data_IF_046682087112
#
_entry.id   IF_046682087112
#
_cell.length_a   1.000
_cell.length_b   1.000
_cell.length_c   1.000
_cell.angle_alpha   90.00
_cell.angle_beta   90.00
_cell.angle_gamma   90.00
#
_symmetry.space_group_name_H-M   'P 1'
#
loop_
_entity.id
_entity.type
_entity.pdbx_description
1 polymer ?
#
# COMPACT_ATOMS: atom_id res chain seq x y z
N UNK A 1 -17.20 -22.59 -30.88
CA UNK A 1 -17.95 -21.77 -29.75
C UNK A 1 -16.92 -20.34 -30.04
N UNK A 2 -18.04 -19.18 -30.22
CA UNK A 2 -17.30 -18.47 -30.05
C UNK A 2 -17.52 -17.69 -28.39
N UNK A 3 -16.87 -17.06 -28.02
CA UNK A 3 -17.02 -16.90 -26.09
C UNK A 3 -17.13 -15.33 -26.20
N UNK A 4 -16.87 -14.62 -27.37
CA UNK A 4 -17.23 -12.65 -27.33
C UNK A 4 -18.01 -12.62 -28.44
N UNK A 5 -19.23 -12.30 -28.80
CA UNK A 5 -20.24 -11.61 -29.76
C UNK A 5 -20.51 -10.26 -29.46
N UNK A 6 -18.87 -9.39 -29.63
CA UNK A 6 -19.30 -7.76 -29.93
C UNK A 6 -20.27 -7.50 -31.21
N UNK A 7 -21.90 -7.49 -31.19
CA UNK A 7 -22.20 -6.71 -31.95
C UNK A 7 -21.79 -5.88 -32.10
N UNK A 8 -21.60 -5.00 -33.44
CA UNK A 8 -21.31 -3.27 -34.07
C UNK A 8 -21.99 -3.43 -34.66
N UNK A 9 -23.07 -2.25 -34.80
CA UNK A 9 -23.66 -1.30 -36.23
C UNK A 9 -22.90 -0.83 -36.47
N UNK A 10 -22.36 -0.86 -37.74
CA UNK A 10 -21.59 -0.34 -38.69
C UNK A 10 -21.97 1.39 -38.82
N UNK A 11 -23.20 1.82 -38.42
CA UNK A 11 -23.20 3.14 -38.70
C UNK A 11 -23.74 3.90 -37.34
N UNK A 12 -23.46 2.97 -36.22
CA UNK A 12 -23.35 3.93 -35.06
C UNK A 12 -22.24 4.69 -34.69
N UNK A 13 -22.44 5.87 -34.50
CA UNK A 13 -20.99 6.46 -34.02
C UNK A 13 -21.16 7.22 -32.70
N UNK A 14 -22.37 6.32 -31.92
CA UNK A 14 -22.79 6.75 -30.30
C UNK A 14 -21.74 6.12 -29.29
N UNK A 15 -20.84 6.89 -28.36
CA UNK A 15 -20.00 5.75 -27.88
C UNK A 15 -20.04 4.85 -27.19
N UNK A 16 -20.62 3.49 -27.89
CA UNK A 16 -21.49 2.54 -26.81
C UNK A 16 -20.05 1.74 -26.05
N UNK A 17 -20.43 1.92 -25.33
CA UNK A 17 -19.85 1.26 -23.87
C UNK A 17 -19.38 -0.28 -24.07
N UNK A 18 -18.10 -0.37 -23.93
CA UNK A 18 -17.71 -1.66 -24.07
C UNK A 18 -17.83 -2.58 -22.79
N UNK A 19 -19.39 -3.64 -22.71
CA UNK A 19 -19.46 -4.56 -21.17
C UNK A 19 -18.09 -5.55 -21.72
N UNK A 20 -17.45 -6.02 -20.84
CA UNK A 20 -16.88 -7.25 -20.60
C UNK A 20 -17.44 -7.85 -18.97
N UNK A 21 -18.17 -9.10 -19.48
CA UNK A 21 -19.03 -9.39 -17.83
C UNK A 21 -18.01 -11.33 -18.22
N UNK A 22 -17.60 -12.00 -16.95
CA UNK A 22 -17.57 -13.19 -16.96
C UNK A 22 -18.34 -13.49 -15.03
N UNK A 23 -19.25 -14.22 -15.74
CA UNK A 23 -20.08 -14.40 -14.50
C UNK A 23 -19.42 -15.20 -13.57
N UNK A 24 -18.98 -15.82 -14.16
CA UNK A 24 -17.90 -17.03 -13.37
C UNK A 24 -16.89 -17.89 -13.83
N UNK A 25 -15.79 -18.09 -13.30
CA UNK A 25 -14.47 -18.92 -13.81
C UNK A 25 -14.11 -19.89 -12.52
N UNK A 26 -14.67 -20.91 -12.40
CA UNK A 26 -13.75 -21.99 -11.71
C UNK A 26 -12.17 -22.58 -12.16
N UNK A 27 -11.47 -22.74 -11.68
CA UNK A 27 -10.12 -23.90 -11.65
C UNK A 27 -10.21 -24.25 -10.97
N UNK A 28 -10.03 -25.61 -11.29
CA UNK A 28 -9.32 -26.70 -10.29
C UNK A 28 -8.06 -26.66 -10.82
N UNK A 29 -7.58 -26.90 -9.03
CA UNK A 29 -6.05 -26.91 -9.72
C UNK A 29 -5.23 -27.90 -7.85
N UNK A 30 -4.50 -28.79 -7.95
CA UNK A 30 -4.33 -29.39 -7.13
C UNK A 30 -2.68 -28.76 -6.26
N UNK A 31 -3.22 -28.35 -5.09
CA UNK A 31 -1.69 -27.81 -4.42
C UNK A 31 -1.00 -28.90 -3.80
N UNK A 32 0.56 -28.69 -3.90
CA UNK A 32 1.42 -28.91 -3.10
C UNK A 32 1.79 -28.22 -2.04
N UNK A 33 2.38 -29.14 -1.24
CA UNK A 33 2.95 -28.34 -0.18
C UNK A 33 4.78 -28.43 -0.44
N UNK A 34 5.34 -27.21 -0.12
CA UNK A 34 6.71 -27.08 0.08
C UNK A 34 7.89 -28.25 0.56
N UNK A 35 6.94 -28.50 0.99
CA UNK A 35 7.78 -29.71 2.26
C UNK A 35 7.66 -31.29 2.18
N UNK A 36 7.38 -31.80 1.04
CA UNK A 36 7.22 -33.12 0.00
C UNK A 36 5.64 -33.63 -0.31
N UNK A 37 5.50 -33.66 -1.44
CA UNK A 37 4.73 -34.78 -2.07
C UNK A 37 3.32 -34.76 -1.67
N UNK A 38 2.74 -34.18 -0.76
CA UNK A 38 1.13 -34.72 -0.40
C UNK A 38 0.17 -33.92 -1.00
N UNK A 39 -0.16 -34.40 -1.79
CA UNK A 39 -1.64 -34.16 -3.04
C UNK A 39 -2.64 -33.19 -1.52
N UNK A 40 -2.57 -32.18 -1.00
CA UNK A 40 -3.13 -31.75 0.02
C UNK A 40 -5.08 -31.75 -0.15
N UNK A 41 -5.24 -31.44 -1.41
CA UNK A 41 -6.81 -31.25 -1.76
C UNK A 41 -7.10 -31.57 -3.32
N UNK A 42 -8.12 -31.74 -4.06
CA UNK A 42 -8.86 -30.80 -4.90
C UNK A 42 -9.10 -29.12 -4.71
N UNK A 43 -8.32 -28.24 -4.73
CA UNK A 43 -8.52 -26.84 -4.74
C UNK A 43 -9.40 -26.38 -5.83
N UNK A 44 -10.48 -25.41 -5.26
CA UNK A 44 -10.90 -24.66 -6.58
C UNK A 44 -11.04 -23.23 -6.47
N UNK A 45 -10.39 -22.64 -7.32
CA UNK A 45 -10.49 -21.16 -7.49
C UNK A 45 -11.83 -20.50 -7.77
N UNK A 46 -12.40 -20.03 -7.23
CA UNK A 46 -13.64 -19.23 -7.55
C UNK A 46 -13.74 -17.60 -8.57
N UNK A 47 -13.58 -17.39 -9.68
CA UNK A 47 -13.15 -15.74 -9.62
C UNK A 47 -14.48 -15.62 -10.62
N UNK A 48 -15.27 -14.48 -9.23
CA UNK A 48 -16.95 -14.28 -9.59
C UNK A 48 -16.89 -12.53 -9.83
N UNK A 49 -18.09 -12.54 -10.73
CA UNK A 49 -18.12 -11.39 -11.12
C UNK A 49 -17.16 -9.80 -11.67
N UNK A 50 -16.43 -10.38 -12.57
CA UNK A 50 -15.66 -9.77 -13.16
C UNK A 50 -16.15 -8.94 -14.02
N UNK A 51 -16.75 -7.66 -13.82
CA UNK A 51 -17.26 -6.75 -14.72
C UNK A 51 -16.80 -5.39 -15.30
N UNK A 52 -16.35 -5.62 -16.62
CA UNK A 52 -15.57 -4.01 -16.54
C UNK A 52 -16.74 -3.53 -17.88
N UNK A 53 -16.89 -2.22 -17.37
CA UNK A 53 -17.33 -1.40 -18.13
C UNK A 53 -16.61 -0.04 -18.63
N UNK A 54 -16.68 -0.05 -19.84
CA UNK A 54 -15.57 0.90 -20.08
C UNK A 54 -16.04 1.81 -21.06
N UNK A 55 -16.23 3.33 -21.28
CA UNK A 55 -17.04 4.27 -21.60
C UNK A 55 -15.34 4.91 -22.16
N UNK A 56 -15.95 6.67 -23.17
CA UNK A 56 -14.86 7.59 -23.41
C UNK A 56 -14.77 8.16 -21.88
N UNK A 57 -15.48 8.10 -21.12
CA UNK A 57 -15.50 9.35 -19.71
C UNK A 57 -15.13 8.32 -18.56
N UNK A 58 -15.12 6.98 -18.84
CA UNK A 58 -14.94 6.36 -17.50
C UNK A 58 -15.18 4.51 -17.60
N UNK A 59 -14.17 3.87 -17.00
CA UNK A 59 -14.09 2.63 -16.74
C UNK A 59 -14.24 2.48 -15.51
N UNK A 60 -15.16 1.80 -15.44
CA UNK A 60 -15.60 0.68 -14.13
C UNK A 60 -15.19 -0.81 -13.79
N UNK A 61 -15.14 -1.28 -13.09
CA UNK A 61 -15.41 -2.42 -12.56
C UNK A 61 -15.32 -2.85 -10.69
N UNK A 62 -15.75 -4.63 -11.06
CA UNK A 62 -15.46 -5.49 -10.09
C UNK A 62 -14.83 -6.41 -9.49
N UNK A 63 -14.39 -7.12 -9.04
CA UNK A 63 -13.87 -8.55 -8.78
C UNK A 63 -13.49 -8.86 -7.42
N UNK A 64 -14.24 -10.29 -7.38
CA UNK A 64 -14.45 -11.32 -6.61
C UNK A 64 -13.93 -12.81 -6.51
N UNK A 65 -12.63 -12.86 -5.73
CA UNK A 65 -11.79 -13.84 -5.96
C UNK A 65 -12.18 -14.97 -4.51
N UNK A 66 -13.05 -15.77 -4.65
CA UNK A 66 -13.13 -16.79 -3.57
C UNK A 66 -11.84 -17.62 -3.02
N UNK A 67 -10.87 -17.23 -2.33
CA UNK A 67 -9.63 -18.28 -1.72
C UNK A 67 -10.30 -19.28 -1.04
N UNK A 68 -10.13 -20.58 -1.33
CA UNK A 68 -10.24 -21.78 -0.15
C UNK A 68 -9.45 -21.67 1.08
N UNK A 69 -10.46 -21.57 2.00
CA UNK A 69 -10.05 -21.81 3.30
C UNK A 69 -9.28 -20.23 3.89
N UNK A 70 -9.43 -19.34 3.16
CA UNK A 70 -8.85 -17.99 3.49
C UNK A 70 -9.96 -16.74 3.24
N UNK A 71 -10.67 -17.09 2.78
CA UNK A 71 -11.91 -15.78 2.48
C UNK A 71 -12.10 -15.22 0.91
N UNK A 72 -12.34 -14.31 0.78
CA UNK A 72 -13.01 -13.72 -0.26
C UNK A 72 -12.22 -12.51 -0.31
N UNK A 73 -11.06 -11.81 -1.70
CA UNK A 73 -10.87 -10.66 -1.78
C UNK A 73 -11.95 -10.48 -3.12
N UNK A 74 -12.01 -8.94 -2.27
CA UNK A 74 -13.50 -8.19 -3.36
C UNK A 74 -12.25 -6.64 -3.80
N UNK A 75 -12.73 -6.26 -4.81
CA UNK A 75 -12.19 -5.05 -5.36
C UNK A 75 -13.11 -4.48 -6.46
N UNK A 76 -13.14 -3.17 -5.91
CA UNK A 76 -13.80 -2.19 -7.36
C UNK A 76 -13.44 -1.50 -7.82
N UNK A 77 -13.14 -1.06 -8.53
CA UNK A 77 -12.60 0.42 -8.91
C UNK A 77 -13.25 0.87 -9.83
N UNK A 78 -13.03 2.45 -10.15
CA UNK A 78 -13.95 3.15 -11.34
C UNK A 78 -12.75 3.94 -11.89
N UNK A 79 -12.42 4.48 -12.44
CA UNK A 79 -11.69 5.39 -13.36
C UNK A 79 -12.16 6.28 -13.89
N UNK A 80 -11.96 7.54 -13.91
CA UNK A 80 -12.00 8.76 -15.17
C UNK A 80 -11.38 9.35 -14.78
N UNK A 81 -11.47 10.68 -16.30
CA UNK A 81 -9.84 11.12 -16.14
C UNK A 81 -9.77 11.90 -14.75
N UNK A 82 -10.69 13.23 -14.57
CA UNK A 82 -10.21 13.56 -13.41
C UNK A 82 -10.62 13.04 -12.03
N UNK A 83 -10.84 11.72 -11.86
CA UNK A 83 -11.02 10.86 -10.42
C UNK A 83 -10.98 9.88 -10.96
N UNK A 84 -10.14 8.68 -10.06
CA UNK A 84 -10.03 7.28 -9.94
C UNK A 84 -10.10 6.94 -8.00
N UNK A 85 -10.95 6.00 -7.99
CA UNK A 85 -11.06 5.18 -7.10
C UNK A 85 -10.93 3.89 -7.29
N UNK A 86 -10.16 2.85 -6.18
CA UNK A 86 -10.23 1.61 -5.72
C UNK A 86 -10.79 1.56 -4.23
N UNK A 87 -11.28 0.40 -4.25
CA UNK A 87 -11.64 -0.28 -3.09
C UNK A 87 -11.10 -1.92 -3.15
N UNK A 88 -10.43 -2.22 -2.10
CA UNK A 88 -10.01 -3.69 -2.03
C UNK A 88 -10.76 -4.04 -0.24
N UNK A 89 -11.30 -4.91 -0.50
CA UNK A 89 -11.57 -5.35 0.72
C UNK A 89 -10.95 -7.08 1.15
N UNK A 90 -11.02 -7.67 2.03
CA UNK A 90 -10.64 -8.90 2.43
C UNK A 90 -10.95 -9.26 3.91
N UNK A 91 -11.27 -10.28 4.28
CA UNK A 91 -12.53 -10.62 5.64
C UNK A 91 -12.51 -9.01 5.98
N UNK A 92 -12.23 -8.88 7.09
CA UNK A 92 -12.66 -7.52 7.98
C UNK A 92 -11.78 -6.08 7.69
N UNK A 93 -11.01 -6.68 6.49
CA UNK A 93 -9.59 -5.14 6.29
C UNK A 93 -10.21 -4.74 4.83
N UNK A 94 -10.44 -3.04 4.76
CA UNK A 94 -11.05 -2.47 3.79
C UNK A 94 -9.89 -1.35 3.70
N UNK A 95 -9.02 -1.30 2.07
CA UNK A 95 -8.55 -0.22 1.62
C UNK A 95 -9.36 -0.02 0.89
N UNK A 96 -9.25 1.76 0.73
CA UNK A 96 -9.54 2.77 -0.02
C UNK A 96 -9.07 3.56 -0.47
N UNK A 97 -8.59 3.74 -1.81
CA UNK A 97 -7.61 4.62 -1.99
C UNK A 97 -8.82 6.10 -3.46
N UNK A 98 -8.18 6.96 -3.79
CA UNK A 98 -8.88 8.39 -4.56
C UNK A 98 -7.80 9.15 -4.93
N UNK A 99 -7.62 9.09 -5.95
CA UNK A 99 -6.95 10.03 -6.95
C UNK A 99 -7.73 11.11 -7.74
N UNK A 100 -7.25 12.26 -7.25
CA UNK A 100 -7.39 13.40 -8.20
C UNK A 100 -6.21 13.95 -8.63
N UNK A 101 -6.16 15.23 -9.97
CA UNK A 101 -4.85 15.62 -10.02
C UNK A 101 -4.48 16.63 -8.79
N UNK A 102 -5.52 16.60 -8.26
CA UNK A 102 -5.01 17.80 -6.74
C UNK A 102 -5.18 16.66 -5.30
N UNK A 103 -4.97 15.80 -5.17
CA UNK A 103 -5.18 15.19 -3.85
C UNK A 103 -5.04 13.50 -4.39
N UNK A 104 -4.59 12.25 -3.55
CA UNK A 104 -4.67 11.10 -3.53
C UNK A 104 -4.99 10.97 -1.96
N UNK A 105 -6.04 10.43 -1.77
CA UNK A 105 -6.42 9.95 -0.43
C UNK A 105 -6.38 8.50 -0.14
N UNK A 106 -5.71 8.05 0.67
CA UNK A 106 -5.86 6.24 1.25
C UNK A 106 -6.47 6.13 2.38
N UNK A 107 -7.06 5.26 2.68
CA UNK A 107 -8.12 4.80 3.97
C UNK A 107 -7.97 3.33 4.06
N UNK A 108 -7.53 2.97 4.91
CA UNK A 108 -7.02 1.62 5.69
C UNK A 108 -7.66 1.61 7.01
N UNK A 109 -9.00 0.75 7.09
CA UNK A 109 -9.49 0.63 8.27
C UNK A 109 -10.22 -1.43 8.22
N UNK A 110 -10.01 -2.07 9.73
CA UNK A 110 -10.75 -2.85 9.28
C UNK A 110 -11.89 -2.97 10.17
N UNK A 111 -12.57 -3.71 11.36
CA UNK A 111 -14.13 -3.87 11.79
C UNK A 111 -13.85 -3.15 13.26
N UNK A 112 -12.64 -2.71 13.47
CA UNK A 112 -12.37 -1.81 14.95
C UNK A 112 -12.62 -0.63 14.32
N UNK A 113 -12.71 0.32 15.52
CA UNK A 113 -12.43 2.16 15.50
C UNK A 113 -10.97 2.89 15.13
N UNK A 114 -10.06 1.43 15.04
CA UNK A 114 -8.98 2.18 14.03
C UNK A 114 -9.24 2.30 12.31
N UNK A 115 -8.53 3.37 11.71
CA UNK A 115 -8.50 3.38 10.68
C UNK A 115 -7.12 4.57 10.13
N UNK A 116 -6.33 4.29 9.19
CA UNK A 116 -5.11 5.42 8.67
C UNK A 116 -6.25 5.75 7.59
N UNK A 117 -6.20 7.04 7.82
CA UNK A 117 -6.16 8.12 6.84
C UNK A 117 -5.37 8.85 6.16
N UNK A 118 -4.32 8.72 5.05
CA UNK A 118 -3.39 9.44 4.45
C UNK A 118 -4.27 10.17 3.22
N UNK A 119 -3.38 11.80 3.30
CA UNK A 119 -3.91 12.89 2.16
C UNK A 119 -3.05 13.38 1.35
N UNK A 120 -2.44 13.29 0.36
CA UNK A 120 -1.45 13.24 -0.42
C UNK A 120 -1.77 14.26 -1.39
N UNK A 121 -1.80 15.79 -1.28
CA UNK A 121 -1.96 16.89 -1.67
C UNK A 121 -0.84 16.92 -2.79
N UNK A 122 -1.24 17.56 -4.08
CA UNK A 122 -0.47 18.09 -5.34
C UNK A 122 -0.36 19.46 -4.91
N UNK A 123 0.31 20.03 -4.36
CA UNK A 123 1.26 21.32 -4.38
C UNK A 123 1.94 22.10 -5.79
N UNK A 124 1.92 23.32 -6.08
CA UNK A 124 2.28 23.51 -7.25
C UNK A 124 3.65 22.76 -7.48
N UNK A 125 3.40 21.60 -8.76
CA UNK A 125 4.06 20.50 -9.16
C UNK A 125 4.81 19.30 -8.22
N UNK A 126 4.75 19.59 -6.71
CA UNK A 126 4.83 18.71 -5.76
C UNK A 126 3.93 18.09 -4.88
N UNK A 127 3.93 16.50 -4.91
CA UNK A 127 3.01 15.65 -3.79
C UNK A 127 3.67 15.70 -1.98
N UNK A 128 2.46 16.30 -1.36
CA UNK A 128 3.02 16.65 -0.22
C UNK A 128 1.88 15.43 0.43
N UNK A 129 2.40 15.20 2.01
CA UNK A 129 2.14 14.34 2.75
C UNK A 129 2.13 14.92 4.22
N UNK A 130 1.00 16.15 4.30
CA UNK A 130 1.44 16.76 5.73
C UNK A 130 1.41 16.27 6.49
N UNK A 131 2.15 16.21 7.91
CA UNK A 131 1.99 15.77 9.13
C UNK A 131 1.00 15.36 9.47
N UNK A 132 0.50 13.58 9.40
CA UNK A 132 -0.48 13.03 9.64
C UNK A 132 -0.45 12.08 10.40
N UNK A 133 -1.01 12.48 11.92
CA UNK A 133 -1.11 11.65 12.96
C UNK A 133 -1.52 9.74 12.71
N UNK A 134 -0.82 8.96 12.97
CA UNK A 134 -1.57 7.49 12.59
C UNK A 134 -1.32 6.76 14.07
N UNK A 135 -2.75 6.20 14.28
CA UNK A 135 -2.58 5.27 15.13
C UNK A 135 -3.84 3.59 14.75
N UNK A 136 -2.88 3.32 15.13
CA UNK A 136 -2.82 1.70 15.33
C UNK A 136 -2.69 0.63 16.21
N UNK A 137 -3.92 0.20 16.87
CA UNK A 137 -3.58 -1.16 17.63
C UNK A 137 -2.56 -0.70 19.00
N UNK A 138 -2.77 0.23 19.70
CA UNK A 138 -2.07 0.91 20.65
C UNK A 138 -0.51 1.33 20.00
N UNK A 139 0.08 1.74 18.72
CA UNK A 139 1.01 2.22 18.32
C UNK A 139 0.11 3.97 18.00
N UNK A 140 1.31 4.66 18.14
CA UNK A 140 0.64 5.91 17.59
C UNK A 140 2.41 6.72 17.18
N UNK A 141 2.16 7.62 16.05
CA UNK A 141 3.24 8.13 15.39
C UNK A 141 2.64 9.02 14.20
N UNK A 142 3.69 10.15 13.68
CA UNK A 142 3.24 10.63 12.82
C UNK A 142 4.13 10.11 11.56
N UNK A 143 3.85 10.91 10.15
CA UNK A 143 4.05 10.18 8.97
C UNK A 143 3.88 11.74 8.14
N UNK A 144 4.96 12.42 7.16
CA UNK A 144 5.35 13.25 6.82
C UNK A 144 5.92 13.06 5.20
N UNK A 145 5.60 13.55 3.98
CA UNK A 145 6.37 13.37 2.90
C UNK A 145 5.99 14.78 2.03
N UNK A 146 7.14 14.69 1.49
CA UNK A 146 7.52 15.82 0.37
C UNK A 146 7.92 15.00 -1.09
N UNK A 147 7.32 14.80 -2.28
CA UNK A 147 8.02 14.57 -3.38
C UNK A 147 7.49 15.95 -4.89
N UNK A 148 8.63 16.88 -4.51
CA UNK A 148 8.75 17.54 -5.71
C UNK A 148 10.07 17.25 -6.48
N UNK A 149 10.46 18.36 -7.51
CA UNK A 149 11.36 18.46 -8.47
C UNK A 149 12.65 18.42 -8.41
N UNK A 150 13.46 18.76 -7.19
CA UNK A 150 14.46 19.10 -6.63
C UNK A 150 14.68 18.21 -4.82
N UNK A 151 13.65 18.23 -4.37
CA UNK A 151 13.56 17.26 -3.09
C UNK A 151 12.41 16.45 -2.78
N UNK A 152 13.16 15.19 -2.71
CA UNK A 152 12.34 14.24 -1.69
C UNK A 152 12.38 13.87 -0.45
N UNK A 153 11.42 13.75 0.53
CA UNK A 153 11.94 13.65 1.59
C UNK A 153 10.32 12.57 2.13
N UNK A 154 10.85 11.60 3.13
CA UNK A 154 9.96 10.86 3.75
C UNK A 154 10.31 10.84 5.33
N UNK A 155 9.37 11.72 6.15
CA UNK A 155 10.00 11.48 7.58
C UNK A 155 8.73 10.62 8.17
N UNK A 156 9.20 9.71 9.61
CA UNK A 156 8.39 9.09 10.28
C UNK A 156 8.35 9.42 11.93
N UNK A 157 7.65 9.29 12.49
CA UNK A 157 7.91 9.76 13.87
C UNK A 157 6.87 8.49 14.48
N UNK A 158 7.73 7.77 15.82
CA UNK A 158 6.17 6.95 16.24
C UNK A 158 7.27 7.22 18.20
N UNK A 159 6.19 6.35 18.85
CA UNK A 159 6.43 6.67 20.56
C UNK A 159 8.63 6.49 20.77
N UNK A 160 9.51 7.42 20.94
CA UNK A 160 10.47 7.04 20.77
C UNK A 160 10.96 7.12 19.45
N UNK A 161 10.89 6.59 18.64
CA UNK A 161 11.65 6.88 16.94
C UNK A 161 11.31 7.86 15.68
N UNK A 162 12.19 8.72 15.41
CA UNK A 162 12.11 9.15 14.57
C UNK A 162 13.24 8.83 13.24
N UNK A 163 12.91 8.52 11.86
CA UNK A 163 13.14 8.26 10.96
C UNK A 163 12.92 9.24 9.69
N UNK A 164 13.86 9.66 8.95
CA UNK A 164 13.77 10.76 7.75
C UNK A 164 15.00 10.36 7.11
N UNK A 165 14.29 9.80 5.82
CA UNK A 165 15.23 9.79 4.47
C UNK A 165 14.74 11.41 3.34
N UNK A 166 15.88 11.56 3.05
CA UNK A 166 15.94 12.65 2.08
C UNK A 166 16.78 12.48 0.65
N UNK A 167 16.36 12.82 -0.26
CA UNK A 167 17.10 13.28 -1.84
C UNK A 167 17.00 14.52 -1.12
N UNK A 168 18.41 15.17 -1.93
CA UNK A 168 18.85 16.26 -2.25
C UNK A 168 19.80 16.19 -3.78
N UNK A 169 19.68 16.66 -4.49
CA UNK A 169 20.54 16.90 -6.01
C UNK A 169 21.41 15.52 -6.33
N UNK A 170 20.67 14.27 -6.37
CA UNK A 170 21.35 13.29 -6.50
C UNK A 170 21.99 12.46 -5.44
N UNK A 171 22.06 13.01 -4.37
CA UNK A 171 22.81 12.75 -2.86
C UNK A 171 21.17 12.34 -1.98
N UNK A 172 21.19 10.86 -1.22
CA UNK A 172 20.54 10.51 -0.25
C UNK A 172 21.21 10.74 1.25
N UNK A 173 20.24 11.15 1.85
CA UNK A 173 20.99 11.04 3.33
C UNK A 173 19.29 10.12 4.30
N UNK A 174 19.90 9.19 5.02
CA UNK A 174 19.12 8.68 6.32
C UNK A 174 19.31 9.51 7.45
N UNK A 175 18.30 9.55 8.41
CA UNK A 175 18.93 9.80 9.51
C UNK A 175 17.74 9.16 10.92
N UNK A 176 18.33 8.57 11.72
CA UNK A 176 17.47 7.68 12.56
C UNK A 176 17.66 8.02 13.67
N UNK A 177 16.87 8.77 14.48
CA UNK A 177 17.26 8.68 16.10
C UNK A 177 16.08 8.10 17.05
N UNK A 178 16.87 6.98 17.85
CA UNK A 178 15.61 6.03 18.90
C UNK A 178 16.03 6.66 20.32
N UNK A 179 14.89 7.21 20.99
CA UNK A 179 15.33 7.38 22.52
C UNK A 179 13.48 6.44 23.13
N UNK A 180 13.69 5.34 23.59
CA UNK A 180 12.82 4.16 24.03
C UNK A 180 12.42 4.93 25.50
N UNK A 181 13.21 5.95 25.95
CA UNK A 181 12.61 6.42 27.34
C UNK A 181 11.18 6.90 26.64
N UNK A 182 10.47 7.34 25.96
CA UNK A 182 9.19 8.03 25.69
C UNK A 182 8.63 6.74 24.98
N UNK A 183 8.76 5.37 24.82
CA UNK A 183 8.12 4.21 24.55
C UNK A 183 7.23 3.76 25.70
N UNK A 184 5.87 3.00 25.20
CA UNK A 184 4.90 2.51 25.95
C UNK A 184 5.70 1.51 27.14
N UNK A 185 5.04 1.37 28.22
CA UNK A 185 5.60 0.53 29.48
C UNK A 185 5.99 -0.64 29.24
N UNK A 186 4.54 -1.42 27.57
CA UNK A 186 4.80 -2.72 27.64
C UNK A 186 5.32 -2.76 26.20
N UNK A 187 5.77 -2.07 25.38
CA UNK A 187 6.98 -2.13 24.48
C UNK A 187 7.90 -3.17 24.86
N UNK A 188 7.81 -4.54 23.89
CA UNK A 188 8.41 -5.04 23.84
C UNK A 188 10.18 -4.98 23.32
N UNK A 189 10.53 -3.69 22.93
CA UNK A 189 11.49 -3.38 22.26
C UNK A 189 12.07 -2.51 22.85
N UNK A 190 13.39 -2.07 23.29
CA UNK A 190 14.14 -0.64 23.62
C UNK A 190 14.93 -0.45 22.73
N UNK A 191 15.23 0.77 21.96
CA UNK A 191 16.09 1.58 21.24
C UNK A 191 16.52 3.29 21.30
N UNK A 192 17.73 2.93 21.75
CA UNK A 192 18.16 4.55 22.18
C UNK A 192 19.67 4.62 20.97
N UNK A 193 20.07 5.92 20.39
CA UNK A 193 21.17 6.47 19.73
C UNK A 193 20.92 7.04 19.31
N UNK A 194 21.54 7.57 17.79
CA UNK A 194 21.30 7.88 16.64
C UNK A 194 22.37 7.49 15.44
N UNK A 195 21.54 7.18 13.76
CA UNK A 195 22.35 6.64 13.13
C UNK A 195 22.21 8.07 12.18
N UNK A 196 23.04 8.38 11.41
CA UNK A 196 23.01 9.02 9.93
C UNK A 196 23.91 8.43 9.02
N UNK A 197 23.75 8.33 7.66
CA UNK A 197 24.46 7.70 6.67
C UNK A 197 23.70 8.90 5.11
N UNK A 198 24.80 8.90 4.38
CA UNK A 198 24.38 9.48 3.39
C UNK A 198 24.85 8.63 2.15
N UNK A 199 23.83 8.57 0.80
CA UNK A 199 24.36 7.75 -0.35
C UNK A 199 24.91 8.41 -1.03
N UNK A 200 25.89 8.80 -2.04
CA UNK A 200 26.67 9.22 -3.23
C UNK A 200 27.42 8.48 -4.07
N UNK A 201 27.71 8.57 -4.98
CA UNK A 201 27.92 7.77 -5.98
C UNK A 201 28.44 6.31 -5.74
N UNK A 202 27.39 5.78 -5.83
CA UNK A 202 26.99 4.58 -5.57
C UNK A 202 27.81 3.66 -3.92
N UNK A 203 27.87 4.72 -3.49
CA UNK A 203 28.14 4.32 -1.87
C UNK A 203 27.33 5.05 -0.49
N UNK A 204 26.88 4.21 0.28
CA UNK A 204 26.95 4.82 1.66
C UNK A 204 27.87 5.02 2.58
N UNK A 205 27.51 6.13 2.90
CA UNK A 205 28.45 6.23 4.37
C UNK A 205 27.61 6.91 5.68
N UNK A 206 28.24 6.13 6.29
CA UNK A 206 27.24 6.12 7.53
C UNK A 206 28.29 6.93 8.71
N UNK A 207 27.57 7.88 8.98
CA UNK A 207 27.89 8.70 10.39
C UNK A 207 27.31 9.00 11.51
N UNK A 208 27.46 8.85 12.38
CA UNK A 208 26.68 8.66 13.63
C UNK A 208 27.36 8.08 14.73
N UNK A 209 26.00 8.02 16.36
CA UNK A 209 26.51 7.03 16.89
C UNK A 209 25.95 5.86 17.07
N UNK A 210 26.17 4.31 17.73
CA UNK A 210 26.23 3.51 17.84
C UNK A 210 24.49 3.40 17.73
N UNK A 211 23.39 2.91 17.56
CA UNK A 211 22.11 2.92 17.37
C UNK A 211 22.00 1.81 18.39
N UNK A 212 21.21 1.11 19.25
CA UNK A 212 21.27 0.38 20.03
C UNK A 212 20.05 -0.26 20.51
N UNK A 213 19.74 -1.45 19.78
CA UNK A 213 18.34 -2.26 19.70
C UNK A 213 18.07 -3.32 20.77
N UNK A 214 17.28 -3.50 21.52
CA UNK A 214 17.05 -4.71 22.00
C UNK A 214 15.26 -4.81 21.45
N UNK A 215 14.97 -6.00 21.33
CA UNK A 215 13.57 -6.96 20.88
C UNK A 215 13.86 -8.48 21.41
N UNK A 216 13.06 -8.27 22.45
CA UNK A 216 12.99 -9.63 23.52
C UNK A 216 14.47 -9.73 24.01
N UNK A 217 15.46 -10.71 23.97
CA UNK A 217 16.31 -10.94 24.48
C UNK A 217 17.48 -10.74 23.35
N UNK A 218 17.40 -10.55 22.30
CA UNK A 218 18.00 -9.99 21.00
C UNK A 218 18.58 -8.51 21.03
N UNK A 219 19.85 -8.56 20.72
CA UNK A 219 20.72 -7.37 20.84
C UNK A 219 20.95 -7.01 19.44
N UNK A 220 20.84 -5.49 19.30
CA UNK A 220 22.10 -5.01 17.98
C UNK A 220 22.42 -3.91 18.40
N UNK A 221 23.84 -3.87 17.22
CA UNK A 221 24.09 -2.75 17.54
C UNK A 221 24.60 -2.40 15.91
N UNK A 222 23.88 -1.05 15.52
CA UNK A 222 23.94 -0.87 14.20
C UNK A 222 24.71 0.98 14.64
N UNK A 223 25.81 0.69 13.81
CA UNK A 223 26.52 1.67 13.66
C UNK A 223 27.76 1.72 12.27
N UNK A 224 28.52 2.56 12.60
CA UNK A 224 30.04 2.71 12.28
C UNK A 224 31.19 2.12 12.82
#
# INVERSE_FOLDING_TARGET
MHWFDAWIDPNDTTSTPIYASVDQVEVDFWMRSLEGDTLLARSQLSLSGIRVAASELSVSGDLNVAVPGTGEVAAKFEVRPEESNVVLKYQRWQLATRYTPSNIELKLKDDSINSLNLSILNKEESWVLEPTRVAWDGVEGSVAALWGPSKHWLELEWSGINARIQERHGTWSLAVRADSTNADEDASWAAHGSLKGSYSDGNWALNGRTLRVRFGDARWNVGP
#
